data_IF_361887070152
#
_entry.id   IF_361887070152
#
_cell.length_a   1.000
_cell.length_b   1.000
_cell.length_c   1.000
_cell.angle_alpha   90.00
_cell.angle_beta   90.00
_cell.angle_gamma   90.00
#
_symmetry.space_group_name_H-M   'P 1'
#
loop_
_entity.id
_entity.type
_entity.pdbx_description
1 polymer ?
#
# COMPACT_ATOMS: atom_id res chain seq x y z
N UNK A 1 -5.63 -5.98 -2.58
CA UNK A 1 -5.74 -7.45 -2.07
C UNK A 1 -5.95 -7.07 -0.54
N UNK A 2 -6.10 -8.06 0.34
CA UNK A 2 -6.21 -7.83 1.91
C UNK A 2 -4.90 -8.36 2.47
N UNK A 3 -4.65 -7.82 3.68
CA UNK A 3 -3.32 -8.56 3.99
C UNK A 3 -1.80 -7.72 3.78
N UNK A 4 -0.89 -8.06 4.43
CA UNK A 4 0.20 -7.22 3.99
C UNK A 4 1.24 -7.30 2.67
N UNK A 5 1.68 -6.55 1.89
CA UNK A 5 2.30 -6.59 1.10
C UNK A 5 3.92 -6.24 1.28
N UNK A 6 4.83 -7.40 1.72
CA UNK A 6 6.08 -7.43 1.84
C UNK A 6 7.43 -7.97 1.12
N UNK A 7 8.35 -7.87 0.21
CA UNK A 7 8.98 -8.33 -0.31
C UNK A 7 10.02 -9.51 0.31
N UNK A 8 10.83 -10.54 0.20
CA UNK A 8 11.72 -10.72 1.36
C UNK A 8 10.72 -12.66 1.44
N UNK A 9 11.33 -13.16 2.33
CA UNK A 9 11.35 -14.91 2.81
C UNK A 9 9.76 -14.57 3.74
N UNK A 10 8.95 -13.77 3.43
CA UNK A 10 7.89 -13.58 4.44
C UNK A 10 7.55 -13.96 6.28
N UNK A 11 8.35 -13.72 6.53
CA UNK A 11 8.67 -13.96 8.02
C UNK A 11 8.02 -12.77 8.59
N UNK A 12 8.28 -11.21 7.99
CA UNK A 12 7.79 -10.12 8.19
C UNK A 12 6.23 -9.84 8.05
N UNK A 13 5.73 -10.58 6.99
CA UNK A 13 4.58 -10.41 6.16
C UNK A 13 3.56 -11.31 7.76
N UNK A 14 3.86 -12.31 7.94
CA UNK A 14 3.34 -13.35 9.15
C UNK A 14 3.59 -12.46 10.21
N UNK A 15 4.12 -11.95 10.88
CA UNK A 15 3.93 -11.31 12.41
C UNK A 15 3.12 -9.92 12.27
N UNK A 16 3.08 -9.29 10.75
CA UNK A 16 2.28 -8.32 10.92
C UNK A 16 0.47 -8.43 10.93
N UNK A 17 0.19 -9.56 9.71
CA UNK A 17 -1.18 -10.39 9.63
C UNK A 17 -1.33 -10.84 11.44
N UNK A 18 -0.65 -11.64 11.76
CA UNK A 18 -0.58 -12.20 13.24
C UNK A 18 -0.99 -11.05 14.23
N UNK A 19 -0.42 -9.72 14.51
CA UNK A 19 -0.29 -8.81 15.35
C UNK A 19 -1.91 -8.34 14.88
N UNK A 20 -1.99 -7.88 13.67
CA UNK A 20 -3.33 -7.51 12.81
C UNK A 20 -4.18 -8.20 13.48
N UNK A 21 -4.54 -9.50 13.02
CA UNK A 21 -5.83 -10.21 14.08
C UNK A 21 -5.72 -10.08 15.00
N UNK A 22 -4.84 -10.26 15.75
CA UNK A 22 -4.68 -10.14 17.49
C UNK A 22 -5.68 -8.98 18.17
N UNK A 23 -5.13 -7.66 17.22
CA UNK A 23 -5.86 -6.71 17.73
C UNK A 23 -7.25 -6.23 16.77
N UNK A 24 -7.40 -7.14 15.85
CA UNK A 24 -9.01 -6.96 14.96
C UNK A 24 -8.68 -5.89 14.04
N UNK A 25 -7.84 -5.07 13.91
CA UNK A 25 -7.37 -4.07 12.76
C UNK A 25 -7.33 -4.76 11.07
N UNK A 26 -8.25 -4.40 10.38
CA UNK A 26 -8.54 -4.31 9.09
C UNK A 26 -6.84 -4.12 8.55
N UNK A 27 -6.27 -4.47 7.46
CA UNK A 27 -5.23 -4.49 6.44
C UNK A 27 -5.22 -4.32 5.22
N UNK A 28 -5.41 -3.37 4.02
CA UNK A 28 -5.49 -3.55 2.89
C UNK A 28 -4.22 -3.22 2.39
N UNK A 29 -4.30 -3.83 1.52
CA UNK A 29 -2.85 -3.80 0.18
C UNK A 29 -3.08 -3.08 -0.86
N UNK A 30 -2.66 -2.05 -1.49
CA UNK A 30 -2.92 -1.37 -3.17
C UNK A 30 -1.10 -1.64 -3.29
N UNK A 31 -0.81 -2.49 -4.55
CA UNK A 31 0.65 -2.15 -4.74
C UNK A 31 0.11 -2.01 -6.82
N UNK A 32 1.43 -1.05 -7.01
CA UNK A 32 1.71 -0.63 -7.68
C UNK A 32 2.92 -1.86 -8.49
N UNK A 33 2.71 -2.06 -9.63
CA UNK A 33 3.96 -3.11 -9.66
C UNK A 33 4.86 -2.56 -11.21
N UNK A 34 5.96 -2.35 -11.12
CA UNK A 34 7.17 -2.22 -12.16
C UNK A 34 7.47 -3.66 -12.15
N UNK A 35 7.78 -3.03 -13.71
CA UNK A 35 8.84 -4.12 -14.15
C UNK A 35 10.13 -4.31 -14.64
N UNK A 36 11.12 -5.10 -14.77
CA UNK A 36 12.66 -4.30 -15.25
C UNK A 36 12.91 -3.50 -15.92
N UNK A 37 11.75 -3.39 -17.49
CA UNK A 37 12.41 -2.19 -17.95
C UNK A 37 11.81 -0.89 -17.09
N UNK A 38 10.71 -0.99 -16.24
CA UNK A 38 10.63 0.21 -15.98
C UNK A 38 11.75 0.82 -14.64
N UNK A 39 12.22 0.47 -13.90
CA UNK A 39 13.31 0.26 -13.13
C UNK A 39 15.15 0.63 -13.92
N UNK A 40 14.87 0.09 -15.52
CA UNK A 40 16.43 0.68 -16.20
C UNK A 40 16.48 1.91 -17.12
N UNK A 41 14.95 2.03 -17.51
CA UNK A 41 14.68 2.98 -18.33
C UNK A 41 13.72 4.17 -17.94
N UNK A 42 13.01 5.18 -18.48
CA UNK A 42 12.39 6.15 -18.59
C UNK A 42 10.89 5.62 -18.09
N UNK A 43 10.49 5.68 -16.63
CA UNK A 43 9.04 4.92 -16.09
C UNK A 43 7.67 5.02 -16.82
N UNK A 44 6.99 4.41 -17.62
CA UNK A 44 6.11 4.29 -18.15
C UNK A 44 4.65 5.12 -17.71
N UNK A 45 4.47 5.78 -19.00
CA UNK A 45 3.65 6.60 -18.22
C UNK A 45 1.51 6.23 -17.46
N UNK A 46 2.00 5.00 -17.85
CA UNK A 46 0.82 4.05 -17.24
C UNK A 46 0.68 4.15 -15.60
N UNK A 47 2.28 3.89 -15.25
CA UNK A 47 2.26 3.80 -14.09
C UNK A 47 2.54 5.01 -12.88
N UNK A 48 2.94 6.26 -13.92
CA UNK A 48 2.52 7.87 -13.25
C UNK A 48 1.28 7.90 -12.77
N UNK A 49 0.34 7.67 -13.92
CA UNK A 49 -0.80 7.83 -13.97
C UNK A 49 -1.90 6.88 -13.04
N UNK A 50 -0.94 5.89 -12.31
CA UNK A 50 -1.92 5.04 -11.26
C UNK A 50 -2.10 5.24 -10.26
N UNK A 51 -1.14 6.65 -9.75
CA UNK A 51 -1.46 7.45 -8.65
C UNK A 51 -2.64 7.92 -7.90
N UNK A 52 -3.01 8.65 -9.35
CA UNK A 52 -4.73 8.80 -9.05
C UNK A 52 -5.78 7.73 -9.07
N UNK A 53 -5.24 6.44 -9.53
CA UNK A 53 -6.07 5.90 -9.69
C UNK A 53 -6.23 5.03 -7.99
N UNK A 54 -5.18 4.78 -7.56
CA UNK A 54 -4.51 4.46 -6.55
C UNK A 54 -5.18 5.20 -5.10
N UNK A 55 -4.85 6.42 -5.42
CA UNK A 55 -5.47 7.99 -4.50
C UNK A 55 -6.90 7.49 -4.24
N UNK A 56 -7.58 7.35 -5.57
CA UNK A 56 -9.16 7.35 -5.60
C UNK A 56 -9.60 5.74 -4.34
N UNK A 57 -8.77 4.84 -4.81
CA UNK A 57 -9.31 3.61 -4.39
C UNK A 57 -8.18 3.21 -2.80
N UNK A 58 -7.66 4.50 -2.26
CA UNK A 58 -7.42 4.34 -0.98
C UNK A 58 -8.86 4.80 -0.28
N UNK A 59 -8.89 6.12 -0.76
CA UNK A 59 -10.15 7.01 -0.40
C UNK A 59 -11.61 6.32 0.14
N UNK A 60 -11.72 5.68 -1.30
CA UNK A 60 -12.74 4.46 -1.09
C UNK A 60 -12.92 3.42 -0.22
N UNK A 61 -11.56 2.82 0.29
CA UNK A 61 -11.93 1.56 1.07
C UNK A 61 -12.18 2.28 2.39
N UNK A 62 -11.20 3.84 3.22
CA UNK A 62 -11.30 4.02 4.08
C UNK A 62 -12.85 4.81 4.54
N UNK A 63 -13.69 5.21 3.21
CA UNK A 63 -14.96 5.55 3.36
C UNK A 63 -15.80 4.05 3.30
N UNK A 64 -15.57 3.11 3.10
CA UNK A 64 -16.30 1.70 2.84
C UNK A 64 -15.90 1.21 4.30
N UNK A 65 -15.18 1.88 4.82
CA UNK A 65 -14.71 0.39 5.81
C UNK A 65 -14.30 1.12 7.54
N UNK A 66 -14.93 2.57 7.48
CA UNK A 66 -14.46 3.79 8.81
C UNK A 66 -15.72 3.95 8.86
N UNK A 67 -16.06 4.90 10.07
CA UNK A 67 -16.89 5.57 10.32
C UNK A 67 -16.52 6.65 10.91
N UNK A 68 -17.30 7.49 10.90
CA UNK A 68 -17.04 8.96 11.30
C UNK A 68 -16.82 8.37 13.19
N UNK A 69 -15.25 9.39 13.77
CA UNK A 69 -14.44 9.53 14.65
C UNK A 69 -13.72 7.99 14.82
N UNK A 70 -13.57 6.96 13.70
CA UNK A 70 -12.80 6.02 13.74
C UNK A 70 -11.34 6.69 13.66
N UNK A 71 -10.11 6.32 14.10
CA UNK A 71 -8.66 6.99 13.40
C UNK A 71 -8.75 5.88 12.66
N UNK A 72 -7.70 6.60 11.78
CA UNK A 72 -6.98 6.33 10.03
C UNK A 72 -5.95 6.22 10.52
N UNK A 73 -4.89 5.11 10.33
CA UNK A 73 -3.30 5.53 9.86
C UNK A 73 -3.13 5.26 8.20
N UNK A 74 -2.50 6.11 7.87
CA UNK A 74 -1.65 5.75 6.28
C UNK A 74 -0.70 6.10 6.64
N UNK A 75 0.13 4.87 5.97
CA UNK A 75 1.97 4.98 5.95
C UNK A 75 2.27 4.37 4.53
N UNK A 76 3.46 5.76 4.10
CA UNK A 76 4.13 5.40 3.50
C UNK A 76 5.39 4.77 3.53
N UNK A 77 5.66 3.72 3.67
CA UNK A 77 7.03 2.89 3.92
C UNK A 77 8.14 3.19 2.37
N UNK A 78 9.50 3.52 2.57
CA UNK A 78 10.32 3.18 1.56
C UNK A 78 10.39 4.57 0.48
N UNK A 79 9.92 3.83 -1.00
CA UNK A 79 10.01 4.83 -1.86
C UNK A 79 8.66 5.72 -2.15
N UNK A 80 7.66 5.63 -1.52
CA UNK A 80 6.60 5.89 -1.35
C UNK A 80 6.25 7.38 -0.66
N UNK A 81 7.33 7.61 -0.19
CA UNK A 81 7.77 8.79 0.43
C UNK A 81 8.23 9.77 -0.55
N UNK A 82 8.21 9.49 -1.53
CA UNK A 82 9.35 10.28 -2.53
C UNK A 82 10.69 10.21 -2.48
N UNK A 83 12.07 10.10 -3.04
CA UNK A 83 13.35 10.34 -2.81
C UNK A 83 13.31 11.83 -2.53
N UNK A 84 13.74 12.34 -1.78
CA UNK A 84 13.77 13.59 -1.04
C UNK A 84 15.45 14.49 -1.95
N UNK A 85 15.15 14.39 -3.07
CA UNK A 85 16.06 15.01 -3.81
C UNK A 85 16.24 17.03 -3.33
#
# INVERSE_FOLDING_TARGET
GTGVAIGGPGVEKYKVEEIATKYKVPINAILIKEGIGDVVSTMRKEITNSVEEVTGRIRRIILETTKEGDHVIIAGVGNTMGIAQ
#
